data_IF_046124188683
#
_entry.id   IF_046124188683
#
_cell.length_a   1.000
_cell.length_b   1.000
_cell.length_c   1.000
_cell.angle_alpha   90.00
_cell.angle_beta   90.00
_cell.angle_gamma   90.00
#
_symmetry.space_group_name_H-M   'P 1'
#
loop_
_entity.id
_entity.type
_entity.pdbx_description
1 polymer ?
#
# COMPACT_ATOMS: atom_id res chain seq x y z
N UNK A 1 -8.23 22.02 -1.16
CA UNK A 1 -9.82 21.72 -0.95
C UNK A 1 -9.60 20.82 0.57
N UNK A 2 -9.80 20.64 1.54
CA UNK A 2 -9.58 20.32 2.63
C UNK A 2 -10.21 19.43 3.63
N UNK A 3 -11.43 20.81 3.27
CA UNK A 3 -12.33 20.59 4.39
C UNK A 3 -13.59 19.45 4.13
N UNK A 4 -13.57 18.77 3.37
CA UNK A 4 -14.93 17.48 2.87
C UNK A 4 -13.73 16.12 3.63
N UNK A 5 -12.48 16.27 3.44
CA UNK A 5 -11.86 14.46 4.10
C UNK A 5 -11.83 15.04 5.45
N UNK A 6 -11.45 16.21 6.29
CA UNK A 6 -11.99 16.54 7.51
C UNK A 6 -13.08 16.11 8.22
N UNK A 7 -14.45 16.62 7.14
CA UNK A 7 -15.76 16.19 7.65
C UNK A 7 -16.28 14.82 7.10
N UNK A 8 -15.08 13.90 6.63
CA UNK A 8 -15.57 12.32 6.53
C UNK A 8 -14.91 11.90 7.91
N UNK A 9 -13.41 12.41 8.18
CA UNK A 9 -12.65 11.81 9.63
C UNK A 9 -13.86 12.40 10.95
N UNK A 10 -13.99 13.27 11.07
CA UNK A 10 -14.49 14.25 12.29
C UNK A 10 -16.16 13.70 12.36
N UNK A 11 -16.65 13.49 11.47
CA UNK A 11 -18.18 13.00 11.03
C UNK A 11 -19.16 14.65 11.20
N UNK A 12 -18.34 15.29 10.62
CA UNK A 12 -19.08 16.97 10.93
C UNK A 12 -19.99 17.53 9.61
N UNK A 13 -21.28 16.95 9.77
CA UNK A 13 -22.17 17.54 9.06
C UNK A 13 -22.28 16.45 7.97
N UNK A 14 -21.82 15.01 7.87
CA UNK A 14 -21.51 13.25 7.30
C UNK A 14 -21.90 12.84 8.25
N UNK A 15 -22.05 11.44 8.23
CA UNK A 15 -21.39 10.42 8.84
C UNK A 15 -19.98 9.95 8.60
N UNK A 16 -19.57 9.54 9.64
CA UNK A 16 -17.57 9.48 9.77
C UNK A 16 -17.59 8.06 8.72
N UNK A 17 -16.17 8.17 7.97
CA UNK A 17 -15.63 7.64 6.95
C UNK A 17 -14.81 7.50 6.85
N UNK A 18 -13.72 6.79 7.32
CA UNK A 18 -12.64 6.96 7.18
C UNK A 18 -11.76 6.64 6.06
N UNK A 19 -12.05 5.46 5.20
CA UNK A 19 -12.20 5.21 3.91
C UNK A 19 -12.31 6.60 2.83
N UNK A 20 -13.89 7.60 2.87
CA UNK A 20 -13.80 8.28 1.97
C UNK A 20 -13.21 9.56 2.37
N UNK A 21 -12.39 9.88 3.56
CA UNK A 21 -11.85 10.82 4.04
C UNK A 21 -10.47 10.59 3.57
N UNK A 22 -9.82 9.48 3.11
CA UNK A 22 -8.93 9.08 2.89
C UNK A 22 -8.71 9.04 1.05
N UNK A 23 -9.94 8.68 0.63
CA UNK A 23 -9.54 9.37 -1.26
C UNK A 23 -9.86 10.51 -1.11
N UNK A 24 -10.61 10.93 -0.37
CA UNK A 24 -9.93 13.02 -0.49
C UNK A 24 -9.08 13.42 -0.29
N UNK A 25 -8.73 13.09 0.53
CA UNK A 25 -6.90 13.65 0.88
C UNK A 25 -5.67 12.91 -0.19
N UNK A 26 -6.27 11.85 -1.07
CA UNK A 26 -5.20 11.06 -2.12
C UNK A 26 -5.38 11.94 -3.38
N UNK A 27 -6.93 12.57 -3.49
CA UNK A 27 -7.32 13.23 -4.70
C UNK A 27 -6.67 14.60 -4.52
N UNK A 28 -6.53 15.50 -3.85
CA UNK A 28 -6.07 16.45 -3.48
C UNK A 28 -4.44 16.80 -3.90
N UNK A 29 -4.03 15.00 -2.96
CA UNK A 29 -2.45 15.53 -3.14
C UNK A 29 -1.86 14.87 -4.91
N UNK A 30 -2.89 14.54 -5.55
CA UNK A 30 -2.69 13.92 -7.14
C UNK A 30 -3.21 15.45 -8.19
N UNK A 31 -4.19 16.60 -7.05
CA UNK A 31 -4.24 17.66 -8.29
C UNK A 31 -3.06 18.20 -7.79
N UNK A 32 -2.28 18.62 -7.06
CA UNK A 32 -1.10 19.30 -6.68
C UNK A 32 -0.17 18.76 -6.89
N UNK A 33 -0.21 17.90 -7.90
CA UNK A 33 0.70 17.30 -9.01
C UNK A 33 0.92 17.56 -10.79
N UNK A 34 -0.32 18.94 -10.44
CA UNK A 34 -0.34 19.00 -11.60
C UNK A 34 1.04 19.94 -12.34
N UNK A 35 1.99 19.21 -12.85
CA UNK A 35 2.84 20.12 -13.52
C UNK A 35 2.99 18.09 -14.82
N UNK A 36 2.81 18.59 -16.00
CA UNK A 36 3.17 17.82 -17.09
C UNK A 36 4.48 17.46 -17.59
N UNK A 37 4.43 15.62 -17.47
CA UNK A 37 5.51 15.04 -18.15
C UNK A 37 6.85 14.77 -17.53
N UNK A 38 7.15 13.66 -17.08
CA UNK A 38 8.47 13.33 -16.87
C UNK A 38 8.41 13.13 -15.09
N UNK A 39 8.46 12.80 -14.10
CA UNK A 39 9.11 11.95 -13.34
C UNK A 39 8.02 11.07 -12.98
N UNK A 40 8.20 9.87 -13.86
CA UNK A 40 7.83 8.61 -13.93
C UNK A 40 8.50 8.42 -11.86
N UNK A 41 8.31 8.51 -11.20
CA UNK A 41 8.95 7.70 -9.72
C UNK A 41 9.27 6.47 -10.12
N UNK A 42 10.29 6.31 -10.53
CA UNK A 42 11.02 5.26 -10.80
C UNK A 42 11.17 4.19 -9.19
N UNK A 43 11.03 3.23 -9.15
CA UNK A 43 11.89 2.33 -8.08
C UNK A 43 13.79 2.36 -7.82
N UNK A 44 13.53 2.89 -6.87
CA UNK A 44 14.91 3.07 -6.86
C UNK A 44 16.20 1.88 -6.66
N UNK A 45 15.06 0.70 -6.88
CA UNK A 45 16.07 -0.74 -7.26
C UNK A 45 15.98 -1.00 -8.61
N UNK A 46 15.24 -0.95 -9.09
CA UNK A 46 14.74 -1.46 -10.32
C UNK A 46 14.48 -0.53 -11.86
N UNK A 47 14.49 1.01 -11.56
CA UNK A 47 14.33 1.73 -12.32
C UNK A 47 13.02 1.91 -13.10
N UNK A 48 11.66 0.96 -12.74
CA UNK A 48 10.84 0.71 -13.33
C UNK A 48 9.62 2.02 -12.53
N UNK A 49 8.60 2.38 -13.73
CA UNK A 49 7.70 2.94 -12.70
C UNK A 49 6.73 2.22 -11.82
N UNK A 50 6.77 2.74 -10.96
CA UNK A 50 5.85 2.70 -9.64
C UNK A 50 4.85 2.43 -9.81
N UNK A 51 3.51 1.50 -9.50
CA UNK A 51 2.30 0.80 -10.47
C UNK A 51 1.31 2.04 -9.06
N UNK A 52 2.11 2.45 -8.03
CA UNK A 52 0.73 3.24 -7.08
C UNK A 52 2.01 3.77 -6.06
N UNK A 53 1.57 4.56 -5.26
CA UNK A 53 2.50 5.42 -3.92
C UNK A 53 3.69 4.80 -3.89
N UNK A 54 4.88 5.55 -4.29
CA UNK A 54 6.34 4.75 -4.14
C UNK A 54 6.69 3.36 -3.46
N UNK A 55 5.85 2.69 -4.37
CA UNK A 55 5.93 1.46 -4.02
C UNK A 55 6.01 0.31 -5.57
N UNK A 56 7.03 -0.34 -5.37
CA UNK A 56 7.47 -1.56 -6.47
C UNK A 56 6.86 -2.71 -6.52
N UNK A 57 5.34 -3.47 -7.01
CA UNK A 57 5.45 -4.58 -6.89
C UNK A 57 6.26 -5.61 -7.19
N UNK A 58 7.05 -5.29 -8.43
CA UNK A 58 8.45 -6.10 -8.30
C UNK A 58 9.46 -6.64 -7.44
N UNK A 59 9.68 -5.77 -6.84
CA UNK A 59 11.02 -5.28 -6.24
C UNK A 59 10.57 -5.98 -4.46
N UNK A 60 9.41 -5.64 -4.27
CA UNK A 60 8.96 -6.16 -3.11
C UNK A 60 8.22 -7.62 -2.70
N UNK A 61 7.95 -8.55 -4.15
CA UNK A 61 7.72 -9.29 -4.70
C UNK A 61 8.78 -10.39 -4.42
N UNK A 62 9.95 -9.80 -4.84
CA UNK A 62 10.94 -10.31 -5.16
C UNK A 62 12.01 -10.01 -3.48
N UNK A 63 11.97 -9.03 -3.05
CA UNK A 63 12.40 -8.98 -1.36
C UNK A 63 11.46 -10.11 -0.69
N UNK A 64 10.21 -10.26 -0.65
CA UNK A 64 9.47 -10.59 0.05
C UNK A 64 9.68 -12.44 -0.58
N UNK A 65 9.91 -12.65 -1.40
CA UNK A 65 10.11 -14.42 -1.60
C UNK A 65 11.84 -14.30 -1.36
N UNK A 66 12.87 -14.02 -1.32
CA UNK A 66 14.42 -13.91 -0.67
C UNK A 66 14.11 -14.30 0.62
N UNK A 67 13.59 -12.87 1.31
CA UNK A 67 13.42 -13.12 2.90
C UNK A 67 12.93 -14.31 3.23
N UNK A 68 11.46 -14.66 3.03
CA UNK A 68 10.61 -15.43 3.18
C UNK A 68 10.99 -16.73 3.88
N UNK A 69 11.96 -17.34 3.40
CA UNK A 69 12.88 -18.27 3.25
C UNK A 69 13.11 -18.67 4.76
N UNK A 70 13.84 -17.46 5.44
CA UNK A 70 14.01 -17.23 6.87
C UNK A 70 12.63 -16.18 7.45
N UNK A 71 12.17 -16.00 6.96
CA UNK A 71 11.00 -14.94 7.91
C UNK A 71 10.57 -16.03 8.64
N UNK A 72 9.97 -15.18 10.03
CA UNK A 72 9.35 -16.17 11.52
C UNK A 72 8.62 -15.07 12.04
N UNK A 73 7.54 -14.98 12.18
CA UNK A 73 6.80 -13.94 13.49
C UNK A 73 7.48 -14.41 14.73
N UNK A 74 8.79 -14.75 15.24
CA UNK A 74 8.81 -15.48 16.45
C UNK A 74 8.45 -16.38 17.47
N UNK A 75 7.01 -16.38 16.65
CA UNK A 75 5.41 -17.48 17.25
C UNK A 75 5.53 -18.36 16.36
N UNK A 76 5.45 -19.82 17.23
CA UNK A 76 5.91 -20.88 16.52
C UNK A 76 4.45 -21.27 16.09
N UNK A 77 3.19 -21.04 16.82
CA UNK A 77 1.54 -21.12 16.42
C UNK A 77 1.53 -20.43 14.98
N UNK A 78 1.57 -19.17 15.02
CA UNK A 78 1.65 -18.59 13.33
C UNK A 78 2.75 -18.33 12.58
N UNK A 79 3.71 -19.46 12.58
CA UNK A 79 4.17 -20.14 11.80
C UNK A 79 3.79 -21.10 10.86
N UNK A 80 3.58 -22.29 11.98
CA UNK A 80 2.82 -23.27 11.76
C UNK A 80 1.43 -23.15 10.89
N UNK A 81 0.79 -22.03 11.16
CA UNK A 81 -0.36 -21.68 10.60
C UNK A 81 -0.27 -21.25 9.04
N UNK A 82 0.70 -20.52 9.32
CA UNK A 82 1.16 -19.75 7.61
C UNK A 82 1.74 -20.94 6.80
N UNK A 83 2.74 -21.80 7.23
CA UNK A 83 2.78 -22.96 6.38
C UNK A 83 1.90 -24.20 6.06
N UNK A 84 1.51 -24.44 6.49
CA UNK A 84 -0.29 -25.26 6.55
C UNK A 84 -1.06 -24.48 5.46
N UNK A 85 -0.75 -23.21 5.14
CA UNK A 85 -2.08 -22.31 4.41
C UNK A 85 -1.55 -22.31 3.19
N UNK A 86 0.26 -22.34 3.41
CA UNK A 86 0.92 -22.38 1.84
C UNK A 86 0.92 -24.09 1.15
N UNK A 87 0.51 -24.59 2.06
CA UNK A 87 0.95 -26.53 1.54
C UNK A 87 -0.43 -26.68 1.35
N UNK A 88 -1.34 -26.26 1.57
CA UNK A 88 -2.88 -26.34 1.02
C UNK A 88 -3.26 -25.31 -0.19
N UNK A 89 -2.82 -24.20 -0.39
CA UNK A 89 -2.38 -23.58 -1.56
C UNK A 89 -2.30 -24.18 -2.78
N UNK A 90 -1.12 -25.09 -2.54
CA UNK A 90 -0.21 -26.18 -3.70
C UNK A 90 -0.91 -27.09 -4.41
N UNK A 91 -1.79 -27.19 -3.59
CA UNK A 91 -2.89 -29.52 -3.97
C UNK A 91 -4.38 -28.48 -4.61
#
# INVERSE_FOLDING_TARGET
>A
MNSLAICYEDGKGTEKNLEKAFYWYQKVTESDKVSPITEIELCNECNQPYTDYQWCQQCNTKRFQLDFSKWTSKNEFIDEFIQEGQLNAKN
#
